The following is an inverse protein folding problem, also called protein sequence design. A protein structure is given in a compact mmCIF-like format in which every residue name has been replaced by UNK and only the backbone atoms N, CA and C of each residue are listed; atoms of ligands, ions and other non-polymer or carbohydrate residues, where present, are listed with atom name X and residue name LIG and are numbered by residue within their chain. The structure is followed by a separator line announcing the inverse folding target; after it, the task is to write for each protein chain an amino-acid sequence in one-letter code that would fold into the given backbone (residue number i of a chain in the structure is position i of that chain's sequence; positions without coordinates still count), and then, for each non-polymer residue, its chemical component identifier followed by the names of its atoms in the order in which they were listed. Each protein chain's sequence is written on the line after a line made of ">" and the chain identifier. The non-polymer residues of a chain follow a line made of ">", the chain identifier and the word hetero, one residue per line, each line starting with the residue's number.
data_IF_525992849719
#
_entry.id   IF_525992849719
#
_cell.length_a   1.000
_cell.length_b   1.000
_cell.length_c   1.000
_cell.angle_alpha   90.00
_cell.angle_beta   90.00
_cell.angle_gamma   90.00
#
_symmetry.space_group_name_H-M   'P 1'
#
loop_
_entity.id
_entity.type
_entity.pdbx_description
1 polymer ?
#
# COMPACT_ATOMS: atom_id res chain seq x y z
N UNK A 1 -28.24 -4.48 -13.70
CA UNK A 1 -28.41 -6.36 -12.76
C UNK A 1 -28.01 -5.59 -11.50
N UNK A 2 -28.75 -6.40 -10.23
CA UNK A 2 -28.40 -6.08 -9.14
C UNK A 2 -27.62 -6.80 -8.23
N UNK A 3 -26.55 -6.15 -7.69
CA UNK A 3 -25.28 -6.91 -7.20
C UNK A 3 -25.07 -7.37 -5.80
N UNK A 4 -24.67 -8.69 -5.66
CA UNK A 4 -25.45 -9.85 -4.67
C UNK A 4 -25.07 -8.77 -3.21
N UNK A 5 -25.74 -8.75 -2.22
CA UNK A 5 -25.54 -8.10 -0.98
C UNK A 5 -24.51 -9.42 -0.18
N UNK A 6 -23.51 -9.13 0.66
CA UNK A 6 -22.44 -9.54 1.29
C UNK A 6 -22.85 -10.49 2.12
N UNK A 7 -22.55 -12.07 2.47
CA UNK A 7 -23.03 -13.06 3.21
C UNK A 7 -22.12 -12.49 4.76
N UNK A 8 -23.42 -12.18 6.18
CA UNK A 8 -22.78 -11.29 6.99
C UNK A 8 -23.26 -11.77 8.40
N UNK A 9 -23.97 -13.83 7.78
CA UNK A 9 -24.62 -14.78 8.74
C UNK A 9 -23.43 -15.11 9.76
N UNK A 10 -22.09 -15.51 8.95
CA UNK A 10 -20.66 -16.14 9.80
C UNK A 10 -20.34 -15.11 10.10
N UNK A 11 -19.99 -15.75 11.81
CA UNK A 11 -18.88 -14.70 12.58
C UNK A 11 -17.58 -14.02 11.36
N UNK A 12 -16.83 -13.13 11.83
CA UNK A 12 -15.98 -12.45 11.08
C UNK A 12 -14.61 -14.11 11.76
N UNK A 13 -13.64 -13.90 10.34
CA UNK A 13 -12.81 -15.29 10.72
C UNK A 13 -11.69 -14.52 11.72
N UNK A 14 -11.30 -13.29 11.29
CA UNK A 14 -10.10 -12.92 12.30
C UNK A 14 -10.22 -11.47 12.12
N UNK A 15 -9.87 -10.45 13.08
CA UNK A 15 -9.31 -9.20 13.09
C UNK A 15 -7.99 -9.12 12.96
N UNK A 16 -8.12 -8.04 11.95
CA UNK A 16 -6.58 -7.60 12.05
C UNK A 16 -6.45 -6.16 11.75
N UNK A 17 -4.78 -5.39 12.55
CA UNK A 17 -4.42 -3.89 12.31
C UNK A 17 -3.29 -4.03 11.65
N UNK A 18 -2.97 -2.92 10.65
CA UNK A 18 -2.14 -2.82 9.70
C UNK A 18 -1.64 -1.19 10.33
N UNK A 19 -0.17 -0.44 10.62
CA UNK A 19 0.00 0.75 10.53
C UNK A 19 0.65 1.40 9.22
N UNK A 20 0.31 2.27 8.65
CA UNK A 20 0.48 2.89 7.49
C UNK A 20 1.58 3.71 7.60
N UNK A 21 2.62 3.80 6.80
CA UNK A 21 3.77 4.35 7.48
C UNK A 21 3.84 5.89 6.65
N UNK A 22 3.02 6.66 7.39
CA UNK A 22 2.66 8.29 6.44
C UNK A 22 4.11 9.22 6.67
N UNK A 23 4.53 9.81 5.86
CA UNK A 23 5.58 10.81 5.67
C UNK A 23 4.71 12.28 5.16
N UNK A 24 5.09 13.26 6.19
CA UNK A 24 4.23 14.54 6.11
C UNK A 24 5.11 15.21 4.69
N UNK A 25 5.87 15.48 4.65
CA UNK A 25 6.26 16.22 3.30
C UNK A 25 6.45 15.06 1.81
N UNK A 26 5.65 14.19 1.71
CA UNK A 26 5.74 13.27 0.62
C UNK A 26 6.42 11.99 1.33
N UNK A 27 6.11 11.08 0.32
CA UNK A 27 7.00 9.63 0.42
C UNK A 27 8.46 9.91 0.21
N UNK A 28 9.57 9.76 0.39
CA UNK A 28 10.42 9.60 0.61
C UNK A 28 11.34 8.67 -0.83
N UNK A 29 12.14 9.36 -1.74
CA UNK A 29 12.31 8.46 -2.68
C UNK A 29 13.38 9.38 -3.66
N UNK A 30 15.03 9.10 -2.60
CA UNK A 30 16.14 9.71 -3.41
C UNK A 30 17.59 8.38 -2.89
N UNK A 31 18.09 9.04 -3.30
CA UNK A 31 19.54 8.39 -3.34
C UNK A 31 20.50 9.49 -2.11
N UNK A 32 20.62 8.91 -1.51
CA UNK A 32 22.15 9.72 -0.80
C UNK A 32 23.70 8.70 -0.31
N UNK A 33 24.45 9.83 -0.38
CA UNK A 33 25.76 9.40 0.11
C UNK A 33 26.06 9.58 1.20
N UNK A 34 26.45 8.52 2.46
CA UNK A 34 26.96 8.61 3.69
C UNK A 34 27.75 9.28 4.06
N UNK A 35 27.56 10.31 5.21
CA UNK A 35 28.87 11.28 5.64
C UNK A 35 29.89 10.15 6.38
N UNK A 36 29.41 9.22 6.47
CA UNK A 36 30.50 7.99 7.23
C UNK A 36 31.27 7.08 6.96
N UNK A 37 32.31 6.87 6.85
CA UNK A 37 33.16 5.87 6.63
C UNK A 37 33.25 4.31 6.91
N UNK A 38 32.63 3.49 6.18
CA UNK A 38 32.85 3.59 4.91
C UNK A 38 31.73 4.10 4.32
N UNK A 39 31.79 4.91 2.66
CA UNK A 39 30.52 5.53 2.38
C UNK A 39 29.65 4.70 1.55
N UNK A 40 28.77 4.89 1.77
CA UNK A 40 27.09 3.90 1.31
C UNK A 40 26.71 4.84 0.57
N UNK A 41 26.04 4.30 -0.73
CA UNK A 41 25.02 5.08 -1.40
C UNK A 41 23.47 4.38 -0.62
N UNK A 42 22.54 5.24 -0.61
CA UNK A 42 21.85 4.79 0.13
C UNK A 42 20.53 5.37 -0.58
N UNK A 43 19.69 4.40 -1.27
CA UNK A 43 18.39 4.64 -1.98
C UNK A 43 17.52 4.83 -0.99
N UNK A 44 16.68 5.75 -0.45
CA UNK A 44 15.38 5.76 0.62
C UNK A 44 13.84 5.76 0.15
N UNK A 45 13.38 4.64 -0.17
CA UNK A 45 12.07 4.52 -0.64
C UNK A 45 11.37 3.80 0.89
N UNK A 46 10.32 4.84 1.22
CA UNK A 46 9.62 4.75 2.74
C UNK A 46 8.53 5.85 2.89
N UNK A 47 7.38 5.98 3.45
CA UNK A 47 6.60 6.67 3.78
C UNK A 47 5.34 7.06 2.66
N UNK A 48 5.27 5.85 2.13
CA UNK A 48 4.05 6.00 1.11
C UNK A 48 2.51 6.19 1.82
N UNK A 49 2.40 6.14 3.05
CA UNK A 49 0.88 6.14 3.61
C UNK A 49 0.41 4.61 3.36
N UNK A 50 -1.05 5.07 3.06
CA UNK A 50 -1.90 3.92 2.49
C UNK A 50 -1.83 3.40 1.17
N UNK A 51 -0.96 3.99 -0.16
CA UNK A 51 -0.72 3.59 -1.22
C UNK A 51 0.38 2.90 -1.22
N UNK A 52 0.71 2.07 -0.56
CA UNK A 52 2.17 1.26 -0.64
C UNK A 52 2.13 -0.08 -1.87
N UNK A 53 0.85 -0.48 -1.70
CA UNK A 53 0.69 -1.53 -2.74
C UNK A 53 0.85 -0.91 -4.24
N UNK A 54 -0.36 0.21 -4.44
CA UNK A 54 -0.92 0.90 -5.80
C UNK A 54 0.50 1.52 -6.57
N UNK A 55 1.68 2.05 -5.78
CA UNK A 55 2.59 2.96 -6.10
C UNK A 55 3.86 1.55 -6.60
N UNK A 56 3.91 0.61 -5.77
CA UNK A 56 4.87 -0.32 -5.33
C UNK A 56 5.76 -0.44 -7.07
N UNK A 57 5.26 -0.70 -7.65
CA UNK A 57 5.88 -0.65 -9.27
C UNK A 57 6.83 0.29 -10.16
N UNK A 58 5.48 1.52 -9.64
CA UNK A 58 6.20 2.89 -10.50
C UNK A 58 7.28 3.26 -9.42
N UNK A 59 7.42 3.11 -7.75
CA UNK A 59 8.34 3.57 -6.94
C UNK A 59 9.25 2.70 -7.39
N UNK A 60 9.27 1.33 -7.60
CA UNK A 60 10.32 0.44 -7.66
C UNK A 60 11.30 0.59 -9.14
N UNK A 61 10.59 1.18 -9.50
CA UNK A 61 10.92 1.65 -11.36
C UNK A 61 11.91 2.75 -11.00
N UNK A 62 11.71 3.53 -10.06
CA UNK A 62 12.54 4.96 -10.02
C UNK A 62 14.10 4.35 -8.69
N UNK A 63 13.54 3.43 -8.24
CA UNK A 63 14.52 2.98 -7.39
C UNK A 63 15.58 2.10 -8.17
N UNK A 64 14.87 0.95 -9.45
CA UNK A 64 16.21 0.73 -10.17
C UNK A 64 16.87 1.27 -11.27
N UNK A 65 16.32 2.68 -11.40
CA UNK A 65 16.91 3.72 -12.01
C UNK A 65 18.29 4.58 -11.32
N UNK A 66 18.25 4.67 -9.85
CA UNK A 66 18.94 4.71 -9.15
C UNK A 66 20.01 3.83 -9.03
N UNK A 67 19.80 3.02 -8.59
CA UNK A 67 20.66 1.69 -8.16
C UNK A 67 21.40 1.61 -9.52
N UNK A 68 20.95 1.15 -10.61
CA UNK A 68 21.58 1.04 -12.07
C UNK A 68 22.88 2.04 -12.26
N UNK A 69 22.24 3.62 -12.38
CA UNK A 69 23.11 4.56 -12.43
C UNK A 69 24.13 4.60 -11.33
N UNK A 70 23.95 4.25 -10.53
CA UNK A 70 25.04 4.07 -9.33
C UNK A 70 26.09 2.53 -9.32
N UNK A 71 25.46 1.65 -9.86
CA UNK A 71 26.19 0.50 -10.16
C UNK A 71 26.96 0.77 -11.63
N UNK A 72 26.44 1.25 -12.21
CA UNK A 72 27.19 1.66 -13.57
C UNK A 72 28.39 2.37 -13.08
N UNK A 73 28.72 3.37 -12.31
CA UNK A 73 29.46 4.30 -12.24
C UNK A 73 30.57 3.83 -11.14
N UNK A 74 30.18 2.60 -10.08
CA UNK A 74 31.24 2.43 -8.95
C UNK A 74 31.44 0.67 -9.53
N UNK A 75 30.94 0.66 -10.33
CA UNK A 75 31.13 -1.09 -10.92
C UNK A 75 31.03 -2.60 -9.83
N UNK A 76 29.93 -1.52 -8.78
CA UNK A 76 29.06 -2.30 -7.63
C UNK A 76 28.25 -3.59 -8.22
N UNK A 77 27.91 -4.37 -7.79
CA UNK A 77 27.59 -5.70 -8.14
C UNK A 77 26.76 -6.29 -7.39
N UNK A 78 26.48 -6.05 -5.87
CA UNK A 78 25.97 -6.25 -4.56
C UNK A 78 25.27 -5.45 -4.62
N UNK A 79 23.50 -5.48 -4.07
CA UNK A 79 22.80 -4.50 -3.83
C UNK A 79 21.79 -5.06 -1.77
N UNK A 80 22.17 -4.56 -1.01
CA UNK A 80 21.36 -4.67 -0.01
C UNK A 80 19.98 -4.12 0.07
N UNK A 81 18.72 -4.76 0.21
CA UNK A 81 17.57 -4.31 0.57
C UNK A 81 17.05 -4.71 1.74
N UNK A 82 16.81 -2.88 2.05
CA UNK A 82 16.03 -3.58 3.80
C UNK A 82 14.97 -3.25 3.87
N UNK A 83 13.87 -4.44 4.24
CA UNK A 83 12.60 -4.88 4.70
C UNK A 83 12.10 -5.76 3.05
N UNK A 84 10.93 -6.46 3.71
CA UNK A 84 10.46 -7.46 2.92
C UNK A 84 8.50 -7.49 2.94
N UNK A 85 8.37 -5.86 3.06
CA UNK A 85 7.01 -5.31 2.11
C UNK A 85 7.00 -5.16 0.84
N UNK A 86 6.19 -4.71 0.41
CA UNK A 86 5.60 -4.63 -0.88
C UNK A 86 6.83 -3.50 -1.74
N UNK A 87 7.40 -2.62 -0.78
CA UNK A 87 8.31 -1.48 -1.56
C UNK A 87 9.71 -2.67 -1.64
N UNK A 88 10.08 -3.23 -0.58
CA UNK A 88 11.60 -4.17 -0.89
C UNK A 88 11.19 -4.64 -2.05
N UNK A 89 10.26 -5.84 -1.48
CA UNK A 89 10.03 -7.14 -2.73
C UNK A 89 10.04 -6.82 -4.06
N UNK A 90 9.28 -5.84 -4.39
CA UNK A 90 9.04 -4.95 -5.61
C UNK A 90 10.51 -4.39 -6.52
N UNK A 91 11.11 -3.75 -5.34
CA UNK A 91 12.23 -2.93 -5.87
C UNK A 91 13.53 -4.50 -5.84
N UNK A 92 13.45 -5.51 -5.27
CA UNK A 92 14.52 -6.34 -5.12
C UNK A 92 14.16 -7.21 -6.59
N UNK A 93 12.60 -7.38 -6.66
CA UNK A 93 12.61 -7.89 -8.38
C UNK A 93 13.24 -7.15 -9.21
N UNK A 94 12.80 -5.63 -9.08
CA UNK A 94 13.57 -5.24 -10.65
C UNK A 94 15.31 -4.48 -10.92
N UNK A 95 15.43 -4.82 -9.40
CA UNK A 95 17.47 -4.78 -9.03
C UNK A 95 17.32 -5.96 -9.38
N UNK A 96 17.10 -7.17 -9.26
CA UNK A 96 17.31 -8.38 -9.25
C UNK A 96 17.51 -8.55 -11.38
N UNK A 97 16.80 -7.83 -11.55
CA UNK A 97 16.46 -7.96 -13.31
C UNK A 97 17.50 -7.19 -14.43
N UNK A 98 18.16 -6.26 -13.61
CA UNK A 98 19.18 -5.92 -13.82
C UNK A 98 21.03 -6.57 -13.75
N UNK A 99 20.53 -8.08 -13.04
CA UNK A 99 21.56 -8.88 -12.83
C UNK A 99 22.45 -8.56 -12.07
N UNK A 100 21.76 -7.96 -10.69
CA UNK A 100 23.06 -7.49 -9.80
C UNK A 100 22.34 -8.33 -8.83
N UNK A 101 23.05 -9.06 -7.89
CA UNK A 101 23.09 -9.98 -6.51
C UNK A 101 22.48 -9.18 -5.91
N UNK A 102 21.29 -9.78 -4.68
CA UNK A 102 20.50 -8.66 -4.45
C UNK A 102 20.79 -9.73 -3.10
N UNK A 103 20.28 -9.25 -1.78
CA UNK A 103 20.21 -9.50 -0.43
C UNK A 103 19.18 -8.93 -0.08
N UNK A 104 18.16 -9.26 0.85
CA UNK A 104 16.80 -8.97 1.45
C UNK A 104 16.93 -8.88 2.70
N UNK A 105 17.35 -8.09 3.87
CA UNK A 105 17.37 -7.83 5.33
C UNK A 105 16.05 -7.80 5.67
N UNK A 106 15.13 -8.03 6.46
CA UNK A 106 14.28 -7.93 6.97
C UNK A 106 13.78 -8.47 8.44
N UNK A 107 13.34 -7.57 9.07
CA UNK A 107 13.09 -8.30 10.68
C UNK A 107 12.21 -8.89 10.87
N UNK A 108 10.98 -8.87 9.71
CA UNK A 108 9.89 -9.58 9.79
C UNK A 108 9.77 -9.93 8.09
N UNK A 109 9.36 -11.05 7.96
CA UNK A 109 8.88 -11.02 6.20
C UNK A 109 7.76 -10.89 5.92
N UNK A 110 7.48 -10.84 4.55
CA UNK A 110 6.09 -10.66 4.13
C UNK A 110 4.68 -10.71 4.70
N UNK A 111 4.68 -12.12 5.45
CA UNK A 111 3.57 -12.75 6.14
C UNK A 111 2.73 -11.83 6.62
N UNK A 112 3.97 -11.26 7.49
CA UNK A 112 3.96 -10.54 8.77
C UNK A 112 4.29 -8.90 8.73
N UNK A 113 4.31 -8.61 7.35
CA UNK A 113 4.28 -7.05 7.17
C UNK A 113 3.10 -6.33 7.10
N UNK A 114 2.97 -4.89 7.51
CA UNK A 114 1.46 -4.03 6.89
C UNK A 114 1.14 -4.20 5.58
N UNK A 115 2.11 -4.40 4.82
CA UNK A 115 1.92 -4.57 3.09
C UNK A 115 0.75 -6.22 3.20
N UNK A 116 1.39 -7.01 4.10
CA UNK A 116 0.41 -8.43 3.89
C UNK A 116 -1.25 -8.17 4.35
N UNK A 117 -1.44 -7.36 5.26
CA UNK A 117 -2.69 -7.08 6.18
C UNK A 117 -3.32 -5.90 5.26
N UNK A 118 -2.97 -5.21 4.42
CA UNK A 118 -3.44 -3.86 3.04
C UNK A 118 -4.92 -4.62 2.50
N UNK A 119 -5.94 -4.18 2.65
CA UNK A 119 -7.35 -3.76 1.56
C UNK A 119 -7.12 -4.57 0.20
N UNK A 120 -6.16 -3.94 -0.57
CA UNK A 120 -5.89 -4.56 -1.39
C UNK A 120 -6.62 -3.75 -3.43
N UNK A 121 -7.61 -2.83 -2.99
CA UNK A 121 -7.88 -1.91 -3.53
C UNK A 121 -6.98 -0.89 -4.53
N UNK A 122 -6.32 -0.91 -5.49
CA UNK A 122 -5.49 -0.22 -6.36
C UNK A 122 -6.17 1.12 -6.37
N UNK A 123 -5.71 1.95 -5.76
CA UNK A 123 -5.84 3.64 -5.66
C UNK A 123 -4.89 4.36 -4.39
N UNK A 124 -4.47 5.63 -5.06
CA UNK A 124 -3.27 5.86 -4.33
C UNK A 124 -3.64 6.57 -2.74
N UNK A 125 -3.86 6.11 -1.64
CA UNK A 125 -4.78 6.31 -0.65
C UNK A 125 -3.62 6.81 0.03
N UNK A 126 -4.01 7.68 0.71
CA UNK A 126 -3.83 8.47 2.10
C UNK A 126 -1.66 8.67 1.83
N UNK A 127 -1.70 9.11 0.37
CA UNK A 127 0.39 9.71 0.02
C UNK A 127 0.29 11.16 0.26
N UNK A 128 1.05 11.20 0.25
CA UNK A 128 1.22 12.95 -0.04
C UNK A 128 2.63 12.65 -1.11
N UNK A 129 3.22 13.36 -2.00
CA UNK A 129 3.54 13.70 -3.00
C UNK A 129 4.45 15.45 -3.10
N UNK A 130 5.94 15.32 -2.72
CA UNK A 130 6.31 16.86 -3.86
C UNK A 130 6.63 17.07 -5.28
N UNK A 131 6.64 15.82 -6.07
CA UNK A 131 6.58 16.64 -7.22
C UNK A 131 5.95 15.78 -7.92
N UNK A 132 5.04 16.41 -8.77
CA UNK A 132 3.52 15.86 -9.46
C UNK A 132 3.75 15.26 -11.10
N UNK A 133 5.07 16.07 -11.74
CA UNK A 133 5.58 15.01 -12.56
C UNK A 133 6.05 13.74 -12.32
N UNK A 134 6.91 13.57 -11.49
CA UNK A 134 7.64 12.16 -10.92
C UNK A 134 5.68 11.49 -10.09
N UNK A 135 5.13 12.06 -9.76
CA UNK A 135 4.08 10.92 -9.11
C UNK A 135 2.88 10.64 -10.25
N UNK A 136 2.96 11.09 -11.46
CA UNK A 136 2.43 11.06 -12.63
C UNK A 136 2.83 9.71 -13.06
N UNK A 137 4.21 9.99 -13.36
CA UNK A 137 4.64 8.48 -13.89
C UNK A 137 4.91 7.43 -13.37
N UNK A 138 4.77 7.61 -12.10
CA UNK A 138 4.82 6.51 -10.69
C UNK A 138 3.32 5.81 -11.02
N UNK A 139 2.04 6.78 -10.80
CA UNK A 139 1.16 6.11 -10.97
C UNK A 139 0.56 5.27 -12.72
N UNK A 140 1.62 5.80 -13.98
CA UNK A 140 1.21 4.73 -15.29
C UNK A 140 2.01 3.80 -15.31
N UNK A 141 3.08 3.82 -14.75
CA UNK A 141 3.75 2.44 -14.13
C UNK A 141 3.48 1.65 -13.42
N UNK A 142 3.07 1.70 -12.44
CA UNK A 142 2.07 1.51 -11.51
C UNK A 142 0.83 0.61 -11.89
N UNK A 143 0.40 1.85 -12.87
CA UNK A 143 -1.23 0.75 -13.27
C UNK A 143 -0.40 -0.61 -14.04
N UNK A 144 -0.24 0.20 -15.33
CA UNK A 144 0.33 -0.80 -16.73
C UNK A 144 1.16 -1.56 -16.14
N UNK A 145 1.79 -2.05 -15.44
CA UNK A 145 2.52 -3.26 -15.18
C UNK A 145 1.26 -4.15 -13.73
N UNK A 146 0.64 -3.26 -13.12
CA UNK A 146 -0.10 -4.15 -12.41
C UNK A 146 -1.21 -4.97 -13.65
N UNK A 147 -1.98 -4.06 -14.20
CA UNK A 147 -2.46 -4.68 -15.72
C UNK A 147 -1.82 -5.90 -15.87
N UNK A 148 -0.57 -5.59 -16.65
CA UNK A 148 -0.35 -6.62 -17.53
C UNK A 148 0.01 -7.67 -16.74
N UNK A 149 0.11 -7.87 -15.17
CA UNK A 149 0.30 -9.15 -13.90
C UNK A 149 -1.21 -9.84 -13.71
N UNK A 150 -2.26 -9.10 -14.65
CA UNK A 150 -3.45 -9.85 -14.96
C UNK A 150 -3.59 -11.56 -15.30
N UNK A 151 -4.04 -12.31 -14.44
CA UNK A 151 -3.94 -13.68 -15.15
C UNK A 151 -2.45 -14.09 -15.12
N UNK A 152 -1.67 -13.71 -14.14
CA UNK A 152 -0.06 -14.22 -14.68
C UNK A 152 0.00 -14.90 -12.52
N UNK A 153 -0.95 -15.33 -11.92
CA UNK A 153 -0.81 -15.40 -10.77
C UNK A 153 0.05 -14.51 -9.34
N UNK A 154 -0.23 -12.79 -10.12
CA UNK A 154 0.22 -12.21 -8.74
C UNK A 154 -1.01 -11.76 -8.16
N UNK A 155 -2.56 -12.52 -8.33
CA UNK A 155 -3.72 -11.72 -7.54
C UNK A 155 -4.12 -10.44 -8.02
N UNK A 156 -4.06 -10.00 -9.42
CA UNK A 156 -4.42 -8.96 -9.74
C UNK A 156 -5.59 -8.99 -10.82
N UNK A 157 -6.58 -8.56 -10.65
CA UNK A 157 -7.83 -8.53 -11.62
C UNK A 157 -8.77 -7.28 -11.46
N UNK A 158 -9.29 -7.07 -12.89
CA UNK A 158 -9.95 -5.65 -12.79
C UNK A 158 -11.56 -5.72 -12.19
N UNK A 159 -11.72 -4.97 -11.14
CA UNK A 159 -13.10 -4.51 -10.32
C UNK A 159 -13.95 -3.22 -10.61
N UNK A 160 -15.45 -3.44 -11.13
CA UNK A 160 -16.13 -1.94 -10.54
C UNK A 160 -15.91 -1.64 -8.96
N UNK A 161 -16.13 -0.45 -8.71
CA UNK A 161 -15.76 -0.25 -6.99
C UNK A 161 -16.91 0.81 -7.24
N UNK A 162 -17.77 0.44 -6.12
CA UNK A 162 -19.46 1.56 -5.92
C UNK A 162 -18.78 2.27 -5.11
N UNK A 163 -19.37 3.27 -5.21
CA UNK A 163 -19.12 4.25 -4.47
C UNK A 163 -20.15 5.68 -4.05
N UNK A 164 -20.92 5.74 -2.76
CA UNK A 164 -22.50 6.46 -2.40
C UNK A 164 -21.97 8.55 -2.72
N UNK A 165 -20.47 8.42 -3.28
CA UNK A 165 -20.14 10.01 -3.04
C UNK A 165 -18.85 9.70 -3.87
N UNK A 166 -18.23 10.43 -4.55
CA UNK A 166 -17.11 10.66 -5.37
C UNK A 166 -16.10 9.82 -4.80
N UNK A 167 -15.01 9.21 -4.89
CA UNK A 167 -13.87 8.95 -4.35
C UNK A 167 -12.12 9.53 -4.65
N UNK A 168 -12.35 10.40 -3.63
CA UNK A 168 -10.93 11.04 -4.05
C UNK A 168 -10.04 10.81 -4.49
N UNK A 169 -9.31 9.38 -4.01
CA UNK A 169 -8.72 8.12 -4.59
C UNK A 169 -8.28 8.19 -5.94
N UNK A 170 -9.16 7.63 -6.44
CA UNK A 170 -9.89 7.28 -7.71
C UNK A 170 -9.56 8.91 -8.68
N UNK A 171 -10.69 9.72 -7.80
CA UNK A 171 -10.25 11.00 -9.17
C UNK A 171 -9.52 11.61 -9.12
N UNK A 172 -8.56 11.57 -8.03
CA UNK A 172 -6.49 11.99 -8.29
C UNK A 172 -5.70 11.83 -9.55
N UNK A 173 -6.39 10.14 -9.73
CA UNK A 173 -5.94 9.41 -10.55
C UNK A 173 -6.17 9.78 -11.82
N UNK A 174 -7.67 9.94 -12.54
CA UNK A 174 -8.68 10.52 -13.57
C UNK A 174 -8.07 11.90 -13.68
N UNK A 175 -8.05 13.21 -12.61
CA UNK A 175 -7.24 14.11 -12.85
C UNK A 175 -5.94 14.42 -13.13
N UNK A 176 -4.88 13.62 -12.29
CA UNK A 176 -3.69 14.15 -12.61
C UNK A 176 -3.12 13.13 -14.34
N UNK A 177 -4.20 12.54 -14.35
CA UNK A 177 -3.34 11.07 -15.91
C UNK A 177 -4.84 10.49 -16.30
N UNK A 178 -5.34 11.43 -16.94
CA UNK A 178 -6.10 11.59 -17.59
C UNK A 178 -6.19 10.44 -18.99
N UNK A 179 -7.21 9.31 -18.70
CA UNK A 179 -7.38 8.01 -19.50
C UNK A 179 -6.37 7.30 -18.72
N UNK A 180 -5.83 6.89 -17.69
CA UNK A 180 -4.97 6.11 -17.01
C UNK A 180 -6.07 4.64 -16.94
N UNK A 181 -7.28 5.22 -15.88
CA UNK A 181 -8.30 4.48 -15.66
C UNK A 181 -9.74 5.58 -16.57
N UNK A 182 -10.55 4.48 -16.81
CA UNK A 182 -11.67 5.50 -16.97
C UNK A 182 -12.48 6.11 -16.13
N UNK A 183 -13.26 6.94 -16.68
CA UNK A 183 -13.94 8.08 -16.10
C UNK A 183 -14.87 7.25 -15.38
N UNK A 184 -15.33 8.00 -13.92
CA UNK A 184 -16.47 7.36 -13.28
C UNK A 184 -17.74 7.56 -13.75
N UNK A 185 -18.72 6.71 -13.47
CA UNK A 185 -20.14 6.69 -14.08
C UNK A 185 -20.80 7.18 -13.13
N UNK A 186 -22.08 8.58 -13.00
CA UNK A 186 -22.75 8.39 -12.21
C UNK A 186 -23.97 7.14 -12.64
N UNK A 187 -24.46 6.48 -11.70
CA UNK A 187 -25.39 5.99 -11.69
C UNK A 187 -26.31 6.21 -10.32
N UNK A 188 -27.46 5.44 -9.71
CA UNK A 188 -28.44 4.35 -8.81
C UNK A 188 -27.21 2.93 -7.90
N UNK A 189 -27.00 3.23 -7.26
CA UNK A 189 -25.91 1.79 -6.54
C UNK A 189 -27.02 0.61 -6.93
N UNK A 190 -26.30 -0.48 -7.43
CA UNK A 190 -26.41 -1.96 -8.16
C UNK A 190 -27.31 -2.56 -6.72
N UNK A 191 -27.36 -1.95 -5.42
CA UNK A 191 -27.77 -3.08 -4.57
C UNK A 191 -29.23 -2.65 -4.00
N UNK A 192 -29.72 -3.53 -3.78
CA UNK A 192 -31.08 -4.21 -3.15
C UNK A 192 -31.69 -2.97 -2.07
N UNK A 193 -31.17 -2.94 -1.34
CA UNK A 193 -31.34 -1.77 -0.33
C UNK A 193 -30.36 -0.79 -0.11
N UNK A 194 -29.87 -0.21 -0.56
CA UNK A 194 -28.84 0.72 -1.04
C UNK A 194 -28.82 1.05 -2.59
N UNK A 195 -30.25 1.27 -3.56
CA UNK A 195 -29.96 2.06 -4.57
C UNK A 195 -29.92 3.51 -4.56
N UNK A 196 -29.28 4.11 -4.26
CA UNK A 196 -28.91 5.55 -4.06
C UNK A 196 -28.12 6.07 -5.16
N UNK A 197 -28.00 7.20 -5.33
CA UNK A 197 -26.92 8.04 -6.30
C UNK A 197 -26.08 7.57 -6.29
N UNK A 198 -24.97 7.58 -6.53
CA UNK A 198 -23.37 6.92 -6.46
C UNK A 198 -22.89 7.10 -7.97
N UNK A 199 -21.34 6.30 -7.76
CA UNK A 199 -20.24 6.36 -8.52
C UNK A 199 -20.15 4.57 -8.94
N UNK A 200 -19.81 4.54 -10.21
CA UNK A 200 -19.25 3.30 -10.60
C UNK A 200 -17.69 3.74 -10.99
N UNK A 201 -16.68 3.32 -10.24
CA UNK A 201 -15.36 3.28 -10.76
C UNK A 201 -14.42 2.00 -11.69
N UNK A 202 -14.05 1.86 -12.72
CA UNK A 202 -13.14 0.76 -12.96
C UNK A 202 -11.79 1.14 -12.45
N UNK A 203 -10.92 0.08 -11.40
CA UNK A 203 -10.09 -0.11 -11.25
C UNK A 203 -9.80 -1.76 -11.24
N UNK A 204 -8.05 -1.97 -10.25
CA UNK A 204 -7.59 -3.22 -9.62
C UNK A 204 -7.80 -3.86 -8.40
N UNK A 205 -8.05 -4.98 -8.41
CA UNK A 205 -7.64 -5.46 -6.96
C UNK A 205 -6.13 -6.25 -6.88
N UNK A 206 -5.81 -5.77 -6.11
CA UNK A 206 -4.19 -6.52 -5.44
C UNK A 206 -4.28 -7.17 -4.65
N UNK A 207 -4.53 -8.36 -4.70
CA UNK A 207 -4.85 -9.36 -3.21
C UNK A 207 -3.53 -9.47 -2.71
N UNK A 208 -2.97 -8.36 -1.76
CA UNK A 208 -1.43 -8.49 -1.12
C UNK A 208 -1.00 -9.93 -0.46
N UNK A 209 -1.73 -10.66 0.04
CA UNK A 209 -1.22 -12.36 0.45
C UNK A 209 -0.72 -13.14 -1.15
N UNK A 210 -1.56 -13.16 -1.59
CA UNK A 210 -1.26 -13.69 -3.57
C UNK A 210 -0.03 -13.09 -3.54
N UNK A 211 -0.32 -11.24 -4.15
CA UNK A 211 1.09 -10.78 -4.71
C UNK A 211 2.30 -10.40 -3.92
N UNK A 212 2.07 -10.52 -2.59
CA UNK A 212 3.66 -10.66 -1.74
C UNK A 212 4.57 -12.10 -1.91
N UNK A 213 3.64 -13.15 -1.71
CA UNK A 213 3.91 -14.20 -1.81
C UNK A 213 4.66 -14.72 -3.02
N UNK A 214 4.25 -14.16 -4.44
CA UNK A 214 4.37 -14.47 -5.51
C UNK A 214 5.45 -13.90 -5.71
N UNK A 215 5.76 -12.57 -5.62
CA UNK A 215 7.13 -11.36 -5.35
C UNK A 215 8.03 -12.33 -4.49
N UNK A 216 7.52 -12.84 -3.46
CA UNK A 216 8.87 -13.77 -2.57
C UNK A 216 9.40 -15.34 -3.34
N UNK A 217 8.47 -15.68 -3.83
CA UNK A 217 8.76 -16.85 -4.36
C UNK A 217 9.81 -16.69 -5.93
N UNK A 218 9.11 -16.02 -5.87
CA UNK A 218 10.27 -15.63 -7.58
C UNK A 218 11.44 -15.22 -7.36
N UNK A 219 11.69 -14.06 -6.12
CA UNK A 219 12.76 -13.90 -5.93
C UNK A 219 13.47 -14.79 -4.93
N UNK A 220 13.11 -16.15 -4.81
CA UNK A 220 13.76 -17.11 -4.18
C UNK A 220 14.30 -18.29 -5.19
N UNK A 221 13.16 -18.26 -6.56
CA UNK A 221 13.64 -18.96 -7.47
C UNK A 221 14.46 -18.15 -8.54
N UNK A 222 15.15 -16.97 -8.05
CA UNK A 222 16.18 -15.97 -8.78
C UNK A 222 17.30 -16.35 -7.57
N UNK A 223 17.23 -17.18 -6.84
CA UNK A 223 18.87 -17.23 -6.08
C UNK A 223 18.84 -15.95 -5.17
N UNK A 224 17.84 -14.77 -5.12
CA UNK A 224 18.07 -13.63 -3.79
C UNK A 224 18.15 -14.22 -2.46
N UNK A 225 19.00 -13.80 -1.47
CA UNK A 225 19.09 -14.39 -0.33
C UNK A 225 18.29 -13.67 0.99
N UNK A 226 17.21 -14.53 1.28
CA UNK A 226 16.55 -13.76 2.58
C UNK A 226 17.50 -13.91 4.07
N UNK A 227 17.70 -12.78 4.49
CA UNK A 227 17.96 -12.85 6.21
C UNK A 227 17.43 -12.29 6.97
N UNK A 228 17.39 -12.52 7.92
CA UNK A 228 16.68 -11.83 8.72
C UNK A 228 17.64 -10.86 10.38
N UNK A 229 17.21 -9.71 9.49
CA UNK A 229 17.91 -8.89 10.59
C UNK A 229 17.31 -7.39 11.13
N UNK A 230 17.55 -7.49 12.35
CA UNK A 230 16.91 -5.95 12.76
C UNK A 230 17.95 -4.74 12.79
N UNK A 231 17.90 -3.79 12.43
CA UNK A 231 18.71 -2.27 11.83
C UNK A 231 18.41 -1.71 13.24
N UNK A 232 19.00 -0.94 14.36
CA UNK A 232 18.83 -0.54 15.23
C UNK A 232 19.06 1.12 14.98
N UNK A 233 19.93 1.81 14.04
CA UNK A 233 20.41 2.72 14.45
C UNK A 233 21.38 2.51 12.71
N UNK A 234 21.28 4.04 12.62
CA UNK A 234 22.46 4.13 11.15
C UNK A 234 23.54 2.78 10.72
N UNK A 235 24.66 3.14 11.97
CA UNK A 235 25.84 2.37 12.30
C UNK A 235 26.07 1.24 12.03
N UNK A 236 24.65 -0.13 12.02
CA UNK A 236 24.15 -1.03 11.71
C UNK A 236 24.32 -1.12 10.42
N UNK A 237 23.17 -0.43 9.43
CA UNK A 237 23.04 -0.10 8.32
C UNK A 237 24.42 0.02 7.26
N UNK A 238 25.14 0.90 7.84
CA UNK A 238 26.56 1.33 7.26
C UNK A 238 27.69 0.01 7.50
N UNK A 239 27.31 -0.89 8.59
CA UNK A 239 27.84 -1.99 8.87
C UNK A 239 28.23 -3.12 7.68
N UNK A 240 26.71 -3.22 6.62
CA UNK A 240 26.49 -4.40 5.24
C UNK A 240 27.63 -4.30 4.67
N UNK A 241 27.79 -5.13 4.18
CA UNK A 241 29.24 -5.55 3.17
C UNK A 241 28.71 -4.82 1.67
N UNK A 242 27.44 -4.30 1.27
CA UNK A 242 26.73 -4.01 -0.04
C UNK A 242 27.40 -2.38 0.35
N UNK A 243 27.86 -2.16 -0.79
CA UNK A 243 27.95 -0.32 -1.06
C UNK A 243 26.49 0.69 -1.63
N UNK A 244 25.45 -0.44 -2.11
CA UNK A 244 24.50 0.14 -2.44
C UNK A 244 23.32 -0.53 -1.36
N UNK A 245 22.91 0.20 -1.18
CA UNK A 245 21.99 0.08 -0.06
C UNK A 245 20.32 0.59 -0.02
N UNK A 246 19.22 -0.61 0.09
CA UNK A 246 17.75 0.35 -0.71
C UNK A 246 16.89 0.23 0.50
N UNK A 247 16.78 1.56 1.38
CA UNK A 247 15.88 1.53 2.72
C UNK A 247 14.60 1.40 2.20
N UNK A 248 13.73 0.74 2.60
CA UNK A 248 12.64 0.20 2.39
C UNK A 248 11.58 -0.65 3.61
N UNK A 249 12.24 0.22 5.07
CA UNK A 249 11.65 -0.01 6.61
C UNK A 249 10.58 0.43 7.00
N UNK A 250 10.02 1.09 6.04
CA UNK A 250 8.64 1.97 6.24
C UNK A 250 8.81 2.55 7.88
N UNK A 251 8.10 1.92 8.54
CA UNK A 251 8.11 3.07 9.89
C UNK A 251 9.76 3.29 10.62
N UNK A 252 10.49 2.02 10.26
CA UNK A 252 11.75 1.61 10.88
C UNK A 252 13.04 2.87 10.08
N UNK A 253 12.42 3.59 9.38
CA UNK A 253 12.90 4.59 8.43
C UNK A 253 14.00 5.58 9.55
N UNK A 254 12.90 5.69 10.65
CA UNK A 254 13.50 6.63 11.76
C UNK A 254 14.31 6.43 12.25
N UNK A 255 14.76 5.50 12.70
CA UNK A 255 15.60 4.58 13.55
C UNK A 255 17.01 4.41 12.62
N UNK A 256 16.96 4.71 11.13
CA UNK A 256 17.96 4.00 10.66
C UNK A 256 18.91 5.03 10.05
N UNK A 257 17.79 6.03 9.92
CA UNK A 257 18.28 7.22 9.09
C UNK A 257 17.46 8.34 9.56
N UNK A 258 18.19 9.85 9.23
CA UNK A 258 17.93 11.16 9.46
C UNK A 258 17.12 11.75 8.67
N UNK A 259 15.95 12.03 9.21
CA UNK A 259 14.65 12.53 8.16
C UNK A 259 14.27 13.78 8.80
N UNK A 260 14.09 15.11 7.68
CA UNK A 260 13.39 15.97 8.42
C UNK A 260 11.85 16.15 8.13
N UNK A 261 12.01 15.38 7.45
CA UNK A 261 9.90 14.99 7.99
C UNK A 261 9.22 14.10 8.65
N UNK A 262 8.35 14.17 9.61
CA UNK A 262 7.88 13.32 10.49
C UNK A 262 6.91 12.30 9.75
N UNK A 263 7.37 10.64 10.03
CA UNK A 263 7.04 9.72 9.85
C UNK A 263 5.90 9.08 10.84
N UNK A 264 4.55 9.21 10.67
CA UNK A 264 3.70 9.08 11.42
C UNK A 264 3.05 7.62 10.92
N UNK A 265 2.83 7.06 12.28
CA UNK A 265 2.09 5.66 11.89
C UNK A 265 0.50 6.32 11.94
N UNK A 266 -0.25 5.56 10.75
CA UNK A 266 -1.22 5.41 11.03
C UNK A 266 -1.98 3.75 10.91
N UNK A 267 -2.55 3.74 12.18
CA UNK A 267 -3.66 2.42 12.17
C UNK A 267 -4.63 2.40 11.61
N UNK A 268 -4.96 1.20 10.90
CA UNK A 268 -6.20 0.48 10.08
C UNK A 268 -6.55 -0.45 10.68
N UNK A 269 -7.67 -0.37 11.13
CA UNK A 269 -8.48 -1.93 11.41
C UNK A 269 -9.22 -2.60 10.21
N UNK A 270 -9.30 -3.74 10.04
CA UNK A 270 -10.29 -4.77 9.75
C UNK A 270 -10.84 -6.00 9.82
N UNK A 271 -11.79 -6.22 9.29
CA UNK A 271 -12.49 -7.55 9.56
C UNK A 271 -12.31 -8.39 8.74
N UNK A 272 -12.31 -9.46 9.17
CA UNK A 272 -11.84 -10.65 7.88
C UNK A 272 -13.19 -11.78 7.71
N UNK A 273 -14.63 -11.37 6.56
CA UNK A 273 -15.06 -12.19 6.58
C UNK A 273 -14.74 -13.76 5.71
N UNK A 274 -15.19 -14.78 5.73
CA UNK A 274 -15.73 -15.99 4.99
C UNK A 274 -15.24 -15.49 3.46
N UNK A 275 -14.15 -15.81 2.61
CA UNK A 275 -14.75 -15.63 1.19
C UNK A 275 -16.02 -15.60 0.79
N UNK A 276 -15.95 -14.82 -0.44
CA UNK A 276 -17.70 -15.20 -1.38
C UNK A 276 -17.59 -15.21 -2.49
N UNK A 277 -17.24 -16.42 -2.99
CA UNK A 277 -16.92 -16.49 -4.83
C UNK A 277 -17.76 -15.23 -5.46
N UNK A 278 -19.25 -15.69 -5.36
CA UNK A 278 -20.35 -14.23 -5.83
C UNK A 278 -20.39 -12.71 -5.62
N UNK A 279 -19.40 -11.95 -4.64
CA UNK A 279 -18.92 -10.71 -4.78
C UNK A 279 -17.57 -10.35 -5.84
N UNK A 280 -18.43 -9.75 -6.77
CA UNK A 280 -17.29 -9.56 -7.97
C UNK A 280 -16.92 -8.13 -7.82
N UNK A 281 -17.55 -7.26 -7.23
CA UNK A 281 -17.58 -5.76 -6.89
C UNK A 281 -16.37 -5.44 -5.63
N UNK A 282 -15.97 -4.36 -6.14
CA UNK A 282 -15.39 -3.15 -4.56
C UNK A 282 -16.91 -2.40 -4.25
N UNK A 283 -16.77 -2.09 -2.48
CA UNK A 283 -17.18 -1.11 -2.30
C UNK A 283 -16.59 -0.21 -1.24
N UNK A 284 -16.66 1.43 -1.35
CA UNK A 284 -15.96 2.26 -0.66
C UNK A 284 -16.58 3.41 -0.62
N UNK A 285 -15.99 4.47 0.14
CA UNK A 285 -16.66 5.82 0.41
C UNK A 285 -17.15 5.89 1.84
N UNK A 286 -18.08 4.50 2.63
CA UNK A 286 -18.48 4.53 3.65
C UNK A 286 -18.19 3.53 4.63
N UNK A 287 -17.16 3.18 4.45
CA UNK A 287 -15.96 2.14 5.29
C UNK A 287 -15.35 1.56 3.63
N UNK A 288 -15.66 0.54 3.41
CA UNK A 288 -14.75 -0.29 2.39
C UNK A 288 -15.10 -1.78 2.64
N UNK A 289 -15.24 -2.69 1.41
CA UNK A 289 -15.27 -3.99 1.25
C UNK A 289 -14.90 -4.36 -0.23
N UNK A 290 -13.82 -5.48 0.52
CA UNK A 290 -13.01 -5.78 -0.78
C UNK A 290 -12.94 -7.23 -0.81
N UNK A 291 -13.68 -8.06 -1.81
CA UNK A 291 -13.57 -9.32 -2.14
C UNK A 291 -12.57 -9.73 -2.18
N UNK A 292 -12.05 -10.86 -1.71
CA UNK A 292 -10.33 -11.49 -1.96
C UNK A 292 -10.79 -12.98 -2.16
N UNK A 293 -9.74 -13.77 -2.38
CA UNK A 293 -9.46 -15.05 -2.54
C UNK A 293 -9.74 -15.48 -1.37
N UNK A 294 -9.04 -15.32 -0.42
CA UNK A 294 -8.55 -15.72 1.03
C UNK A 294 -10.10 -15.32 1.80
N UNK A 295 -10.45 -13.68 1.88
CA UNK A 295 -11.48 -12.90 2.74
C UNK A 295 -12.38 -11.92 1.75
N UNK A 296 -13.52 -11.44 2.32
CA UNK A 296 -14.13 -10.57 2.38
C UNK A 296 -13.48 -9.26 3.46
N UNK A 297 -12.76 -8.41 3.00
CA UNK A 297 -12.06 -7.17 3.79
C UNK A 297 -13.25 -6.49 3.79
N UNK A 298 -13.64 -6.05 5.58
CA UNK A 298 -14.13 -5.21 5.66
C UNK A 298 -13.28 -3.98 6.67
N UNK A 299 -12.91 -2.82 6.04
CA UNK A 299 -12.52 -1.60 6.51
C UNK A 299 -13.07 -0.30 6.35
N UNK A 300 -12.08 0.48 6.60
CA UNK A 300 -10.79 0.56 7.77
C UNK A 300 -10.80 2.05 8.67
N UNK A 301 -10.18 2.05 9.50
CA UNK A 301 -10.07 3.09 10.25
C UNK A 301 -8.47 3.93 10.11
N UNK A 302 -8.66 5.38 10.21
CA UNK A 302 -7.77 5.68 10.46
C UNK A 302 -7.01 6.07 11.82
N UNK A 303 -6.05 5.18 12.85
CA UNK A 303 -5.81 6.12 14.05
C UNK A 303 -4.43 6.86 13.84
N UNK A 304 -4.10 8.12 13.67
CA UNK A 304 -3.32 8.59 13.95
C UNK A 304 -1.87 8.53 15.06
N UNK A 305 -1.00 8.27 15.04
CA UNK A 305 -0.27 8.04 15.77
C UNK A 305 -0.37 6.99 16.28
N UNK A 306 -0.85 6.01 16.27
CA UNK A 306 -0.53 4.55 16.75
C UNK A 306 0.13 3.80 16.18
N UNK A 307 1.34 3.05 16.62
CA UNK A 307 2.00 2.19 15.88
C UNK A 307 2.05 0.79 16.32
N UNK A 308 0.76 0.41 17.49
CA UNK A 308 0.27 -0.62 17.24
C UNK A 308 -0.26 -1.52 16.65
N UNK A 309 0.15 -2.84 15.94
CA UNK A 309 -0.37 -3.84 15.39
C UNK A 309 -1.48 -4.85 15.66
N UNK A 310 -1.82 -4.14 17.39
CA UNK A 310 -3.10 -4.94 17.82
C UNK A 310 -4.28 -4.52 17.50
N UNK A 311 -4.95 -5.60 16.46
CA UNK A 311 -6.55 -5.51 16.56
C UNK A 311 -7.47 -5.00 18.10
N UNK A 312 -8.10 -4.40 17.95
CA UNK A 312 -8.90 -4.08 18.85
C UNK A 312 -10.55 -4.23 18.42
N UNK A 313 -10.84 -5.59 19.40
CA UNK A 313 -12.02 -6.26 19.12
C UNK A 313 -13.37 -5.67 18.61
N UNK A 314 -13.52 -4.53 19.78
CA UNK A 314 -14.63 -3.73 19.43
C UNK A 314 -15.01 -2.49 18.12
N UNK A 315 -13.80 -1.98 17.83
CA UNK A 315 -13.41 -1.72 16.62
C UNK A 315 -13.39 -2.58 15.93
N UNK A 316 -13.04 -3.20 15.50
CA UNK A 316 -13.65 -4.39 14.92
C UNK A 316 -15.04 -4.69 14.24
N UNK A 317 -15.84 -4.77 15.31
CA UNK A 317 -17.54 -5.12 15.59
C UNK A 317 -18.01 -4.34 15.26
N UNK A 318 -17.74 -2.82 15.28
CA UNK A 318 -18.35 -1.56 14.69
C UNK A 318 -18.01 -1.07 13.58
N UNK A 319 -17.08 -1.95 12.76
CA UNK A 319 -16.82 -1.74 11.76
C UNK A 319 -17.82 -3.11 11.08
N UNK A 320 -17.87 -3.91 11.13
CA UNK A 320 -19.13 -5.31 10.41
C UNK A 320 -20.20 -4.40 10.79
N UNK A 321 -20.66 -3.87 11.69
CA UNK A 321 -21.62 -3.15 11.73
C UNK A 321 -22.36 -2.07 11.05
N UNK A 322 -21.32 -1.33 11.20
CA UNK A 322 -21.53 -0.30 10.29
C UNK A 322 -21.52 -0.51 8.52
N UNK A 323 -20.71 -1.98 8.10
CA UNK A 323 -21.22 -2.06 7.12
C UNK A 323 -22.25 -3.38 6.23
N UNK A 324 -22.95 -3.68 7.58
CA UNK A 324 -24.09 -4.34 7.85
C UNK A 324 -24.87 -3.09 7.39
N UNK A 325 -24.80 -2.51 8.21
CA UNK A 325 -25.87 -0.84 7.81
C UNK A 325 -26.34 -0.52 6.76
N UNK A 326 -24.98 -0.33 6.43
CA UNK A 326 -24.97 0.29 4.67
C UNK A 326 -25.98 -0.40 3.59
N UNK A 327 -25.51 -2.14 4.00
CA UNK A 327 -25.92 -3.10 2.92
C UNK A 327 -27.23 -3.23 3.45
N UNK A 328 -28.42 -2.46 4.23
CA UNK A 328 -29.53 -2.84 4.60
C UNK A 328 -29.46 -4.30 5.44
N UNK A 329 -28.85 -4.59 5.74
CA UNK A 329 -28.46 -5.86 7.09
C UNK A 329 -28.84 -5.65 8.36
N UNK A 330 -28.68 -5.11 8.48
CA UNK A 330 -28.64 -4.23 10.21
C UNK A 330 -28.68 -3.08 10.40
N UNK A 331 -28.90 -2.41 11.90
CA UNK A 331 -28.93 -1.03 12.01
C UNK A 331 -27.98 -0.16 11.69
N UNK A 332 -28.08 0.84 11.23
CA UNK A 332 -27.16 1.97 10.59
C UNK A 332 -26.22 2.22 11.73
N UNK A 333 -24.94 1.75 12.01
CA UNK A 333 -24.38 2.23 13.40
C UNK A 333 -23.08 3.21 12.02
N UNK A 334 -22.34 4.61 12.96
CA UNK A 334 -21.91 5.26 12.62
C UNK A 334 -20.17 4.41 12.63
N UNK A 335 -19.52 4.74 11.58
CA UNK A 335 -18.18 4.49 11.41
C UNK A 335 -17.24 4.30 13.01
N UNK A 336 -16.11 4.07 12.97
CA UNK A 336 -15.76 4.03 14.31
C UNK A 336 -15.25 5.42 14.38
N UNK A 337 -15.57 6.45 15.28
CA UNK A 337 -14.45 7.94 14.99
C UNK A 337 -13.00 7.20 16.03
N UNK A 338 -12.16 7.68 15.17
CA UNK A 338 -11.49 7.31 16.00
C UNK A 338 -10.46 9.22 15.69
N UNK A 339 -10.12 9.49 16.98
CA UNK A 339 -9.65 10.78 16.79
C UNK A 339 -8.61 11.03 16.14
N UNK A 340 -8.77 11.99 15.16
CA UNK A 340 -7.63 12.51 14.77
C UNK A 340 -7.42 14.21 15.03
N UNK A 341 -6.74 14.20 16.32
CA UNK A 341 -5.76 15.10 16.79
C UNK A 341 -5.23 15.55 15.52
N UNK A 342 -5.76 16.05 14.57
CA UNK A 342 -5.20 17.13 13.64
C UNK A 342 -6.07 17.69 12.73
N UNK A 343 -6.21 19.29 13.33
CA UNK A 343 -6.68 20.39 12.46
C UNK A 343 -7.42 20.95 11.23
N UNK A 344 -6.64 20.59 10.20
CA UNK A 344 -6.78 20.91 8.97
C UNK A 344 -6.74 19.04 7.74
N UNK A 345 -8.06 18.89 7.72
CA UNK A 345 -8.69 17.72 6.26
C UNK A 345 -7.60 16.59 6.46
N UNK A 346 -6.26 15.89 7.59
CA UNK A 346 -5.82 15.46 7.06
C UNK A 346 -6.41 13.99 7.71
N UNK A 347 -6.16 12.78 7.56
CA UNK A 347 -6.11 11.99 5.89
C UNK A 347 -7.05 11.90 4.90
N UNK A 348 -7.92 12.48 5.03
CA UNK A 348 -9.08 12.32 3.86
C UNK A 348 -8.61 12.87 2.95
N UNK A 349 -7.80 13.68 2.50
CA UNK A 349 -7.23 13.85 0.92
C UNK A 349 -6.22 13.13 0.37
N UNK A 350 -7.05 12.77 -0.76
CA UNK A 350 -6.30 11.74 -1.59
C UNK A 350 -4.93 11.53 -1.43
N UNK A 351 -4.54 12.91 -2.38
CA UNK A 351 -2.90 13.26 -2.64
C UNK A 351 -2.67 14.55 -2.27
N UNK A 352 -1.84 14.80 -1.57
CA UNK A 352 -1.74 16.76 -1.60
C UNK A 352 -0.42 16.78 -2.10
N UNK A 353 -0.47 17.41 -3.15
CA UNK A 353 1.12 18.24 -3.36
C UNK A 353 1.53 19.25 -2.27
N UNK A 354 2.57 18.75 -1.91
CA UNK A 354 3.53 19.62 -0.73
C UNK A 354 4.12 21.07 -2.02
N UNK A 355 3.07 22.07 -1.66
CA UNK A 355 3.86 23.21 -1.95
C UNK A 355 4.81 23.83 -1.74
N UNK A 356 5.89 23.94 -2.43
CA UNK A 356 7.61 23.86 -2.38
C UNK A 356 8.09 24.77 -1.19
N UNK A 357 8.90 24.23 -0.28
CA UNK A 357 9.87 25.13 0.19
C UNK A 357 11.04 25.39 -0.64
#
# INVERSE_FOLDING_TARGET
>A
MIEPTPDFTTPPLEAKAGVRPWRENGYRLEGTVSSSNPRKYIVHNYGHGGAGISLSWGVASQVRDLVRDRATHTHDTAVAVLGSGVMGLTAATLIQELGLKVTVYAREFWQDTTSHVAGGQWAPSSVRYSDEGKFKDVLKIAYRRFESDIGKGFGVSKKFNYTPAPDPYLDVVVNLVPGLIPNPVPMNLPFEHLATPGFRYETLLVEPPIFLKKLNDDLHRNNVEFKQKTFANAASVLSLQENIIVNCTGLGAKDICSDPSKLIPIKGHLALLKSQARLTYLFSRNGHLFPREDAVVIGGTNRVGDPSTNPEPAVTQQLLDHIKGVFGVGPIVPLPRIHIDHPDNWPYVATEKVSGV
#
